data_IF_582066422627
#
_entry.id   IF_582066422627
#
_cell.length_a   1.000
_cell.length_b   1.000
_cell.length_c   1.000
_cell.angle_alpha   90.00
_cell.angle_beta   90.00
_cell.angle_gamma   90.00
#
_symmetry.space_group_name_H-M   'P 1'
#
loop_
_entity.id
_entity.type
_entity.pdbx_description
1 polymer ?
#
# COMPACT_ATOMS: atom_id res chain seq x y z
N UNK A 1 15.85 -10.13 -15.79
CA UNK A 1 15.05 -9.27 -15.53
C UNK A 1 13.83 -8.10 -16.44
N UNK A 2 12.85 -8.15 -16.31
CA UNK A 2 12.35 -7.41 -17.04
C UNK A 2 12.35 -5.71 -16.47
N UNK A 3 12.38 -5.52 -15.09
CA UNK A 3 12.57 -4.43 -14.26
C UNK A 3 12.46 -4.42 -12.65
N UNK A 4 12.05 -3.01 -12.38
CA UNK A 4 11.97 -3.18 -10.90
C UNK A 4 10.44 -2.46 -11.31
N UNK A 5 9.44 -3.12 -10.32
CA UNK A 5 7.98 -2.49 -9.54
C UNK A 5 7.79 -2.10 -8.53
N UNK A 6 7.26 -1.30 -8.12
CA UNK A 6 6.91 -0.73 -6.96
C UNK A 6 5.08 -0.58 -6.74
N UNK A 7 4.71 -2.14 -6.43
CA UNK A 7 3.58 -2.57 -5.98
C UNK A 7 2.97 -1.80 -4.79
N UNK A 8 1.64 -1.28 -4.65
CA UNK A 8 0.64 -0.43 -3.41
C UNK A 8 0.15 -2.24 -2.91
N UNK A 9 0.47 -2.43 -1.93
CA UNK A 9 0.63 -3.68 -1.75
C UNK A 9 -0.58 -3.69 0.00
N UNK A 10 -1.36 -4.06 -0.30
CA UNK A 10 -2.73 -4.27 0.98
C UNK A 10 -2.36 -5.22 1.94
N UNK A 11 -2.01 -6.90 1.40
CA UNK A 11 -1.89 -7.40 2.50
C UNK A 11 -3.17 -8.36 1.71
N UNK A 12 -4.36 -8.01 1.04
CA UNK A 12 -5.80 -8.82 1.08
C UNK A 12 -5.34 -9.81 -0.76
N UNK A 13 -6.22 -10.58 -0.81
CA UNK A 13 -5.88 -11.48 -1.93
C UNK A 13 -5.70 -10.76 -3.17
N UNK A 14 -6.36 -9.87 -3.76
CA UNK A 14 -6.20 -9.50 -5.39
C UNK A 14 -4.63 -9.00 -5.26
N UNK A 15 -4.14 -8.26 -3.84
CA UNK A 15 -2.72 -7.43 -4.03
C UNK A 15 -1.91 -8.84 -3.57
N UNK A 16 -2.15 -9.67 -3.01
CA UNK A 16 -1.38 -10.83 -3.07
C UNK A 16 -1.02 -11.75 -4.60
N UNK A 17 -2.45 -11.92 -5.41
CA UNK A 17 -2.35 -12.81 -6.45
C UNK A 17 -1.62 -11.57 -7.81
N UNK A 18 -1.59 -10.07 -7.74
CA UNK A 18 -0.57 -9.49 -8.46
C UNK A 18 0.48 -9.33 -8.14
N UNK A 19 1.10 -9.23 -6.61
CA UNK A 19 2.35 -9.73 -6.45
C UNK A 19 2.91 -10.80 -6.78
N UNK A 20 1.99 -12.18 -6.84
CA UNK A 20 2.95 -13.16 -7.57
C UNK A 20 2.46 -13.32 -8.73
N UNK A 21 1.59 -12.42 -9.54
CA UNK A 21 1.96 -12.65 -11.35
C UNK A 21 3.07 -11.80 -11.56
N UNK A 22 3.09 -10.57 -11.14
CA UNK A 22 4.02 -9.66 -11.12
C UNK A 22 5.40 -10.38 -11.65
N UNK A 23 5.80 -11.38 -10.25
CA UNK A 23 7.30 -12.52 -9.87
C UNK A 23 6.96 -13.07 -11.31
N UNK A 24 5.63 -13.62 -11.54
CA UNK A 24 5.82 -14.69 -12.69
C UNK A 24 6.15 -14.29 -14.07
N UNK A 25 5.68 -12.94 -14.24
CA UNK A 25 6.24 -11.74 -15.39
C UNK A 25 7.90 -11.77 -15.04
N UNK A 26 8.41 -12.16 -14.30
CA UNK A 26 9.86 -11.78 -14.43
C UNK A 26 10.57 -10.36 -14.08
N UNK A 27 9.35 -9.46 -13.22
CA UNK A 27 9.92 -8.45 -12.44
C UNK A 27 10.16 -8.65 -11.26
N UNK A 28 11.27 -7.68 -10.54
CA UNK A 28 11.29 -7.75 -9.70
C UNK A 28 10.26 -6.77 -8.75
N UNK A 29 9.76 -7.11 -7.39
CA UNK A 29 9.01 -6.31 -7.12
C UNK A 29 8.85 -6.00 -5.50
N UNK A 30 9.39 -4.75 -5.48
CA UNK A 30 8.96 -3.97 -3.62
C UNK A 30 7.41 -3.87 -3.50
N UNK A 31 6.97 -4.07 -2.05
CA UNK A 31 5.57 -3.81 -2.06
C UNK A 31 5.41 -2.54 -0.92
N UNK A 32 4.90 -1.85 -1.05
CA UNK A 32 4.66 -0.61 -0.40
C UNK A 32 2.66 -0.32 0.24
N UNK A 33 3.06 -0.61 1.92
CA UNK A 33 1.86 -0.51 2.47
C UNK A 33 1.95 1.13 2.94
N UNK A 34 0.94 1.97 3.06
CA UNK A 34 1.01 3.36 3.72
C UNK A 34 0.06 2.82 4.82
N UNK A 35 0.19 3.00 6.22
CA UNK A 35 -0.86 3.48 7.15
C UNK A 35 -1.24 4.96 7.05
N UNK A 36 -2.51 4.73 7.28
CA UNK A 36 -3.21 5.93 7.32
C UNK A 36 -4.58 5.67 8.53
N UNK A 37 -4.14 4.77 9.81
CA UNK A 37 -4.91 5.11 10.44
C UNK A 37 -5.63 3.73 10.22
N UNK A 38 -5.70 2.68 9.67
CA UNK A 38 -6.09 1.34 9.64
C UNK A 38 -5.59 0.40 10.94
N UNK A 39 -6.87 -0.44 10.76
CA UNK A 39 -6.15 -1.73 11.83
C UNK A 39 -5.72 -3.03 11.15
N UNK A 40 -4.47 -3.23 10.92
CA UNK A 40 -3.82 -4.05 10.00
C UNK A 40 -2.87 -5.27 11.45
N UNK A 41 -2.44 -6.19 10.78
CA UNK A 41 -1.49 -6.87 11.23
C UNK A 41 0.14 -6.49 10.06
N UNK A 42 0.52 -5.81 10.83
CA UNK A 42 1.71 -5.44 9.85
C UNK A 42 3.04 -6.52 10.16
N UNK A 43 3.27 -7.35 10.73
CA UNK A 43 4.06 -8.73 10.67
C UNK A 43 3.29 -9.70 9.44
N UNK A 44 2.10 -9.86 9.87
CA UNK A 44 1.71 -10.85 8.88
C UNK A 44 1.54 -10.04 7.87
N UNK A 45 1.03 -8.91 7.34
CA UNK A 45 1.27 -8.62 6.26
C UNK A 45 3.22 -8.33 5.62
N UNK A 46 3.96 -8.08 5.82
CA UNK A 46 5.17 -8.15 5.76
C UNK A 46 5.73 -10.06 5.68
N UNK A 47 5.22 -10.81 6.50
CA UNK A 47 5.56 -12.14 5.94
C UNK A 47 4.73 -12.49 4.92
N UNK A 48 3.72 -12.07 4.74
CA UNK A 48 3.05 -12.55 3.39
C UNK A 48 3.46 -11.90 2.14
N UNK A 49 4.28 -11.00 1.90
CA UNK A 49 4.76 -10.43 1.13
C UNK A 49 5.98 -10.91 0.72
N UNK A 50 6.74 -10.69 1.91
CA UNK A 50 7.93 -11.79 1.74
C UNK A 50 7.98 -13.44 0.75
N UNK A 51 6.67 -14.04 1.85
CA UNK A 51 6.85 -15.39 1.33
C UNK A 51 6.07 -15.83 0.34
N UNK A 52 5.71 -14.55 -0.60
CA UNK A 52 5.57 -14.80 -1.63
C UNK A 52 5.94 -14.37 -2.88
N UNK A 53 6.96 -13.58 -2.64
CA UNK A 53 8.55 -13.35 -3.13
C UNK A 53 9.15 -11.97 -3.55
N UNK A 54 8.21 -10.92 -2.14
CA UNK A 54 8.61 -9.63 -2.87
C UNK A 54 10.10 -9.28 -2.69
N UNK A 55 10.89 -8.30 -2.72
CA UNK A 55 12.35 -8.40 -2.59
C UNK A 55 12.52 -7.45 -2.03
N UNK A 56 11.31 -6.78 -1.65
CA UNK A 56 11.55 -6.03 -0.47
C UNK A 56 9.66 -5.43 0.14
N UNK A 57 9.66 -5.26 1.33
CA UNK A 57 8.20 -4.89 2.26
C UNK A 57 8.76 -3.34 2.73
N UNK A 58 7.69 -2.57 2.37
CA UNK A 58 7.78 -1.18 2.80
C UNK A 58 6.33 -0.87 3.30
N UNK A 59 6.26 -0.85 4.73
CA UNK A 59 4.99 -0.01 5.43
C UNK A 59 5.59 1.08 6.04
N UNK A 60 4.72 2.08 5.75
CA UNK A 60 5.38 3.83 6.28
C UNK A 60 3.67 4.39 7.10
N UNK A 61 4.14 4.72 8.10
CA UNK A 61 3.36 5.70 9.16
C UNK A 61 3.28 6.92 8.03
N UNK A 62 1.91 7.15 7.80
CA UNK A 62 1.27 8.55 6.66
C UNK A 62 0.31 9.08 7.21
N UNK A 63 -0.12 8.97 8.68
CA UNK A 63 -1.64 9.12 9.86
C UNK A 63 -1.03 11.20 9.73
N UNK A 64 0.13 10.64 10.05
CA UNK A 64 0.12 12.63 10.17
C UNK A 64 0.08 13.47 9.14
N UNK A 65 0.46 12.87 8.15
CA UNK A 65 0.74 13.36 6.78
C UNK A 65 -0.30 14.00 6.20
N UNK A 66 -1.55 12.29 5.80
CA UNK A 66 -2.46 12.10 5.82
C UNK A 66 -3.72 13.36 6.19
N UNK A 67 -3.70 13.11 7.71
CA UNK A 67 -4.27 14.37 8.58
C UNK A 67 -3.55 16.11 7.91
N UNK A 68 -2.54 16.34 7.66
CA UNK A 68 -2.50 17.94 8.10
C UNK A 68 -2.00 18.31 6.29
N UNK A 69 -2.06 17.14 4.95
CA UNK A 69 -1.67 17.39 4.09
C UNK A 69 -3.24 17.55 3.17
N UNK A 70 -3.81 16.28 3.63
CA UNK A 70 -4.63 15.92 2.76
C UNK A 70 -6.41 16.38 3.46
N UNK A 71 -6.29 16.06 4.96
CA UNK A 71 -8.19 15.68 5.50
C UNK A 71 -7.84 18.02 6.03
N UNK A 72 -7.64 18.10 6.59
CA UNK A 72 -7.57 19.68 7.08
C UNK A 72 -7.24 20.36 5.53
N UNK A 73 -6.99 19.87 4.86
CA UNK A 73 -7.07 20.79 3.01
C UNK A 73 -8.79 20.56 2.88
N UNK A 74 -9.24 19.35 3.06
CA UNK A 74 -10.22 19.31 2.42
C UNK A 74 -11.62 19.75 3.40
N UNK A 75 -11.66 19.80 4.85
CA UNK A 75 -12.38 20.60 6.21
C UNK A 75 -12.67 22.10 5.37
N UNK A 76 -11.06 22.96 5.36
CA UNK A 76 -11.13 24.30 5.05
C UNK A 76 -11.72 24.53 3.91
N UNK A 77 -11.72 23.78 2.95
CA UNK A 77 -12.89 24.09 1.92
C UNK A 77 -14.11 23.66 1.67
N UNK A 78 -14.70 22.92 3.07
CA UNK A 78 -15.67 22.55 3.03
C UNK A 78 -16.20 21.24 1.93
N UNK A 79 -15.51 20.69 1.58
CA UNK A 79 -15.26 19.86 0.13
C UNK A 79 -16.54 18.63 0.97
N UNK A 80 -17.43 18.72 -0.10
CA UNK A 80 -18.39 17.20 -0.24
C UNK A 80 -19.04 16.95 -1.65
N UNK A 81 -19.06 15.51 -1.36
CA UNK A 81 -18.93 14.91 -2.59
C UNK A 81 -20.38 15.09 -2.65
N UNK A 82 -21.17 15.57 -4.15
CA UNK A 82 -22.88 15.21 -4.06
C UNK A 82 -23.74 15.54 -3.05
N UNK A 83 -23.39 16.49 -2.29
CA UNK A 83 -23.96 17.12 -0.90
C UNK A 83 -23.93 16.84 0.11
N UNK A 84 -22.66 15.54 0.33
CA UNK A 84 -22.48 14.62 1.57
C UNK A 84 -21.35 14.65 1.91
#
# INVERSE_FOLDING_TARGET
MKGRVCLAYSGGLDTSCILRWLLDEGYEVVCFLADVGQEEDWDAVRAKAEKIGASKMIIQDLRREFVEQLCFRAVQCNAQYEGR
#
